data_IF_510907857430
#
_entry.id   IF_510907857430
#
_cell.length_a   1.000
_cell.length_b   1.000
_cell.length_c   1.000
_cell.angle_alpha   90.00
_cell.angle_beta   90.00
_cell.angle_gamma   90.00
#
_symmetry.space_group_name_H-M   'P 1'
#
loop_
_entity.id
_entity.type
_entity.pdbx_description
1 polymer ?
#
# COMPACT_ATOMS: atom_id res chain seq x y z
N UNK A 1 1.26 22.72 -18.28
CA UNK A 1 1.07 21.08 -18.30
C UNK A 1 -0.11 20.84 -17.77
N UNK A 2 -0.38 20.21 -18.94
CA UNK A 2 -2.45 19.96 -18.81
C UNK A 2 -2.23 18.60 -17.97
N UNK A 3 -3.08 18.48 -16.75
CA UNK A 3 -3.70 17.71 -15.92
C UNK A 3 -3.90 16.55 -16.71
N UNK A 4 -3.40 15.50 -16.92
CA UNK A 4 -3.97 14.03 -17.52
C UNK A 4 -5.21 13.80 -17.73
N UNK A 5 -6.52 13.48 -18.64
CA UNK A 5 -7.31 13.23 -18.62
C UNK A 5 -7.59 12.40 -17.71
N UNK A 6 -8.80 12.27 -16.40
CA UNK A 6 -9.22 11.52 -15.74
C UNK A 6 -9.27 10.40 -16.54
N UNK A 7 -8.74 9.06 -15.76
CA UNK A 7 -9.28 8.00 -16.47
C UNK A 7 -10.84 7.17 -16.50
N UNK A 8 -11.15 6.20 -16.97
CA UNK A 8 -12.61 5.77 -16.93
C UNK A 8 -12.85 5.33 -15.62
N UNK A 9 -11.75 4.50 -14.97
CA UNK A 9 -11.73 3.77 -13.69
C UNK A 9 -11.76 4.76 -12.44
N UNK A 10 -10.52 6.02 -12.95
CA UNK A 10 -10.79 7.36 -11.74
C UNK A 10 -12.23 7.60 -11.81
N UNK A 11 -12.92 8.13 -12.91
CA UNK A 11 -14.00 8.70 -12.96
C UNK A 11 -15.50 7.91 -12.45
N UNK A 12 -15.37 6.73 -12.62
CA UNK A 12 -16.30 5.61 -12.13
C UNK A 12 -15.67 5.48 -10.12
N UNK A 13 -14.57 5.11 -9.96
CA UNK A 13 -14.32 5.38 -8.84
C UNK A 13 -14.82 6.39 -7.57
N UNK A 14 -15.08 8.03 -8.33
CA UNK A 14 -15.82 9.21 -7.60
C UNK A 14 -16.72 9.12 -7.97
N UNK A 15 -17.67 8.35 -9.30
CA UNK A 15 -19.00 8.44 -9.64
C UNK A 15 -19.34 7.29 -9.62
N UNK A 16 -19.44 6.49 -9.07
CA UNK A 16 -20.22 4.83 -9.79
C UNK A 16 -21.49 4.55 -10.04
N UNK A 17 -22.36 5.72 -9.81
CA UNK A 17 -23.89 5.90 -10.37
C UNK A 17 -23.50 5.92 -11.90
N UNK A 18 -22.56 6.48 -12.64
CA UNK A 18 -22.14 6.95 -13.78
C UNK A 18 -21.59 5.65 -14.15
N UNK A 19 -21.25 4.41 -13.96
CA UNK A 19 -21.42 3.14 -14.53
C UNK A 19 -22.51 3.05 -14.92
N UNK A 20 -23.65 2.75 -15.06
CA UNK A 20 -24.93 2.52 -15.74
C UNK A 20 -25.14 3.52 -16.99
N UNK A 21 -24.29 4.44 -17.30
CA UNK A 21 -24.37 4.67 -18.23
C UNK A 21 -23.38 4.51 -19.80
N UNK A 22 -22.43 3.69 -19.57
CA UNK A 22 -21.40 3.04 -20.17
C UNK A 22 -21.98 1.78 -21.01
N UNK A 23 -21.44 2.50 -22.24
CA UNK A 23 -21.93 1.45 -23.39
C UNK A 23 -21.00 -0.24 -22.75
N UNK A 24 -20.76 -1.12 -24.07
CA UNK A 24 -20.27 -2.52 -23.52
C UNK A 24 -19.00 -2.11 -24.03
N UNK A 25 -18.28 -1.21 -24.54
CA UNK A 25 -16.61 -1.12 -25.21
C UNK A 25 -16.80 -0.05 -23.77
N UNK A 26 -17.05 0.48 -23.49
CA UNK A 26 -16.14 1.14 -22.29
C UNK A 26 -16.30 0.20 -20.94
N UNK A 27 -17.48 -0.70 -20.94
CA UNK A 27 -17.50 -1.36 -19.78
C UNK A 27 -16.25 -2.60 -19.51
N UNK A 28 -15.93 -3.10 -21.14
CA UNK A 28 -14.37 -3.22 -21.51
C UNK A 28 -13.68 -3.05 -21.36
N UNK A 29 -13.24 -1.53 -21.69
CA UNK A 29 -11.89 -1.37 -21.08
C UNK A 29 -11.71 -0.53 -19.68
N UNK A 30 -13.31 -0.63 -18.82
CA UNK A 30 -13.24 -0.36 -17.23
C UNK A 30 -12.88 -1.56 -16.32
N UNK A 31 -13.09 -2.78 -16.97
CA UNK A 31 -13.05 -4.17 -16.58
C UNK A 31 -11.01 -4.39 -16.66
N UNK A 32 -10.58 -4.19 -17.95
CA UNK A 32 -9.29 -4.61 -17.70
C UNK A 32 -8.66 -3.41 -17.27
N UNK A 33 -8.80 -1.98 -17.28
CA UNK A 33 -8.27 -1.15 -15.94
C UNK A 33 -8.09 -1.37 -14.35
N UNK A 34 -9.33 -1.95 -14.32
CA UNK A 34 -9.78 -2.20 -12.87
C UNK A 34 -8.94 -3.39 -12.38
N UNK A 35 -8.79 -4.61 -13.69
CA UNK A 35 -8.28 -5.39 -13.33
C UNK A 35 -6.53 -5.61 -13.17
N UNK A 36 -6.11 -4.51 -14.29
CA UNK A 36 -4.37 -4.70 -14.33
C UNK A 36 -4.15 -3.44 -13.07
N UNK A 37 -4.52 -2.71 -12.65
CA UNK A 37 -4.85 -1.73 -11.52
C UNK A 37 -4.67 -2.45 -10.26
N UNK A 38 -5.47 -3.63 -9.89
CA UNK A 38 -5.72 -4.73 -8.83
C UNK A 38 -7.04 -3.77 -7.95
N UNK A 39 -7.95 -3.39 -8.79
CA UNK A 39 -9.21 -3.08 -7.89
C UNK A 39 -10.48 -3.20 -8.37
N UNK A 40 -10.54 -4.51 -9.33
CA UNK A 40 -11.75 -4.90 -9.92
C UNK A 40 -12.65 -5.64 -8.89
N UNK A 41 -12.11 -6.17 -7.84
CA UNK A 41 -13.08 -6.92 -6.31
C UNK A 41 -13.45 -5.71 -5.91
N UNK A 42 -12.85 -4.44 -5.19
CA UNK A 42 -12.96 -3.27 -5.14
C UNK A 42 -14.39 -2.57 -5.52
N UNK A 43 -13.99 -2.34 -7.15
CA UNK A 43 -15.14 -1.94 -7.48
C UNK A 43 -16.54 -2.50 -7.69
N UNK A 44 -16.36 -3.83 -7.99
CA UNK A 44 -17.55 -4.62 -7.66
C UNK A 44 -17.94 -4.83 -6.35
N UNK A 45 -17.74 -4.58 -5.41
CA UNK A 45 -18.36 -3.77 -3.80
C UNK A 45 -18.45 -2.74 -3.48
N UNK A 46 -18.32 -2.01 -4.80
CA UNK A 46 -18.66 -0.76 -4.29
C UNK A 46 -19.43 -0.43 -5.08
N UNK A 47 -19.96 -0.88 -6.11
CA UNK A 47 -21.57 -1.37 -7.01
C UNK A 47 -22.52 -1.63 -6.21
N UNK A 48 -21.97 -3.14 -5.25
CA UNK A 48 -23.21 -4.00 -5.07
C UNK A 48 -23.38 -2.79 -3.73
N UNK A 49 -22.36 -2.06 -2.58
CA UNK A 49 -22.93 -1.29 -1.37
C UNK A 49 -23.64 -0.29 -2.16
N UNK A 50 -23.83 0.16 -3.24
CA UNK A 50 -24.43 1.24 -3.66
C UNK A 50 -26.08 0.39 -4.43
N UNK A 51 -26.16 -0.95 -4.26
CA UNK A 51 -27.04 -1.56 -5.18
C UNK A 51 -27.57 -1.18 -6.56
N UNK A 52 -26.05 -0.65 -7.41
CA UNK A 52 -25.85 -0.91 -8.81
C UNK A 52 -25.79 -2.32 -9.13
N UNK A 53 -25.11 -2.72 -8.59
CA UNK A 53 -24.42 -4.51 -9.47
C UNK A 53 -25.28 -5.10 -10.51
N UNK A 54 -26.45 -5.41 -10.07
CA UNK A 54 -27.79 -5.78 -10.38
C UNK A 54 -28.67 -5.34 -12.04
N UNK A 55 -28.18 -3.73 -12.09
CA UNK A 55 -28.27 -3.21 -13.38
C UNK A 55 -26.90 -3.26 -14.12
N UNK A 56 -25.72 -3.72 -13.61
CA UNK A 56 -24.68 -3.73 -14.74
C UNK A 56 -25.16 -4.75 -15.64
N UNK A 57 -24.94 -4.57 -17.00
CA UNK A 57 -24.74 -5.53 -17.68
C UNK A 57 -24.23 -6.80 -17.88
N UNK A 58 -25.12 -7.78 -18.57
CA UNK A 58 -24.80 -8.94 -17.86
C UNK A 58 -23.33 -9.48 -17.92
N UNK A 59 -22.73 -9.53 -19.21
CA UNK A 59 -21.26 -9.80 -19.40
C UNK A 59 -20.68 -9.52 -18.57
N UNK A 60 -20.36 -7.94 -18.47
CA UNK A 60 -19.53 -6.85 -17.01
C UNK A 60 -20.28 -7.28 -16.00
N UNK A 61 -21.47 -7.62 -15.73
CA UNK A 61 -21.51 -8.61 -13.81
C UNK A 61 -20.84 -9.72 -13.86
N UNK A 62 -20.40 -10.93 -14.62
CA UNK A 62 -19.82 -11.87 -15.24
C UNK A 62 -18.38 -11.37 -14.06
N UNK A 63 -18.13 -10.76 -14.62
CA UNK A 63 -16.66 -10.53 -14.79
C UNK A 63 -16.16 -10.18 -12.50
N UNK A 64 -17.45 -8.80 -12.57
CA UNK A 64 -17.39 -8.29 -11.01
C UNK A 64 -17.65 -8.94 -10.01
N UNK A 65 -18.83 -9.93 -10.27
CA UNK A 65 -19.02 -11.61 -9.28
C UNK A 65 -18.05 -12.62 -9.31
N UNK A 66 -17.18 -12.53 -10.87
CA UNK A 66 -16.61 -13.75 -10.27
C UNK A 66 -15.16 -12.94 -9.72
N UNK A 67 -15.01 -11.85 -9.66
CA UNK A 67 -13.76 -11.32 -8.94
C UNK A 67 -14.17 -11.06 -7.57
N UNK A 68 -15.64 -11.06 -6.88
CA UNK A 68 -15.72 -10.95 -5.39
C UNK A 68 -15.69 -12.38 -5.02
N UNK A 69 -15.85 -13.51 -5.82
CA UNK A 69 -15.71 -14.76 -5.31
C UNK A 69 -14.43 -14.94 -4.89
N UNK A 70 -13.47 -14.38 -5.94
CA UNK A 70 -12.16 -14.89 -5.62
C UNK A 70 -11.39 -13.80 -4.47
N UNK A 71 -12.30 -12.93 -4.37
CA UNK A 71 -11.83 -11.68 -3.07
C UNK A 71 -12.13 -12.71 -1.46
N UNK A 72 -13.72 -13.24 -1.59
CA UNK A 72 -13.87 -13.52 -0.97
C UNK A 72 -13.16 -15.21 -0.17
N UNK A 73 -12.45 -15.76 -1.48
CA UNK A 73 -11.53 -17.05 -0.91
C UNK A 73 -10.43 -16.24 -0.12
N UNK A 74 -10.29 -15.23 -1.07
CA UNK A 74 -8.65 -14.40 -0.32
C UNK A 74 -9.06 -13.90 0.87
N UNK A 75 -9.83 -13.86 1.47
CA UNK A 75 -10.51 -13.33 2.59
C UNK A 75 -10.73 -14.53 3.48
N UNK A 76 -10.53 -15.38 3.37
CA UNK A 76 -11.21 -16.49 3.88
C UNK A 76 -9.77 -17.02 4.23
N UNK A 77 -8.55 -17.07 3.53
CA UNK A 77 -7.19 -17.84 3.42
C UNK A 77 -6.60 -16.84 3.91
N UNK A 78 -6.62 -15.58 4.46
CA UNK A 78 -6.56 -14.55 5.06
C UNK A 78 -6.46 -14.94 6.38
N UNK A 79 -7.67 -15.13 6.25
CA UNK A 79 -7.82 -15.41 8.45
C UNK A 79 -7.59 -16.42 8.24
N UNK A 80 -7.04 -17.69 7.91
CA UNK A 80 -6.28 -18.94 8.61
C UNK A 80 -5.18 -18.77 8.52
N UNK A 81 -4.58 -17.87 7.77
CA UNK A 81 -2.54 -17.55 8.07
C UNK A 81 -2.89 -16.49 9.14
N UNK A 82 -3.91 -15.73 9.07
CA UNK A 82 -3.48 -14.58 10.56
C UNK A 82 -3.67 -15.37 11.85
N UNK A 83 -4.38 -16.64 11.68
CA UNK A 83 -4.51 -17.52 12.89
C UNK A 83 -3.20 -18.25 13.01
N UNK A 84 -3.09 -18.85 11.20
CA UNK A 84 -1.53 -19.85 11.85
C UNK A 84 -0.06 -18.38 12.99
N UNK A 85 -0.08 -17.35 11.94
CA UNK A 85 0.44 -15.90 12.31
C UNK A 85 0.77 -16.31 13.98
N UNK A 86 -0.73 -15.88 14.54
CA UNK A 86 -1.21 -15.55 16.20
C UNK A 86 -0.36 -17.32 16.83
N UNK A 87 -0.68 -18.32 16.47
CA UNK A 87 -0.33 -19.20 16.72
C UNK A 87 1.16 -19.68 16.80
N UNK A 88 1.40 -18.86 16.30
CA UNK A 88 2.64 -19.05 15.92
C UNK A 88 3.90 -18.20 17.34
N UNK A 89 3.54 -17.15 17.14
CA UNK A 89 3.85 -15.70 17.77
C UNK A 89 3.52 -15.71 19.22
N UNK A 90 1.91 -16.74 20.10
CA UNK A 90 1.57 -16.75 20.92
C UNK A 90 2.23 -16.76 21.77
N UNK A 91 3.62 -17.35 22.30
CA UNK A 91 4.30 -17.67 23.67
C UNK A 91 5.22 -16.31 23.92
N UNK A 92 5.31 -15.77 23.07
CA UNK A 92 5.86 -14.43 23.10
C UNK A 92 5.29 -12.99 23.39
N UNK A 93 4.40 -13.46 23.70
CA UNK A 93 2.91 -12.76 24.42
C UNK A 93 3.73 -11.20 23.96
N UNK A 94 3.82 -10.55 22.66
CA UNK A 94 4.23 -9.62 22.25
C UNK A 94 2.83 -9.14 21.34
N UNK A 95 2.55 -7.68 21.80
CA UNK A 95 1.66 -7.23 20.22
C UNK A 95 2.32 -7.20 18.76
N UNK A 96 1.33 -8.35 18.34
CA UNK A 96 1.41 -8.24 16.60
C UNK A 96 0.87 -7.39 15.58
N UNK A 97 1.38 -6.24 15.53
CA UNK A 97 0.32 -5.08 14.61
C UNK A 97 0.61 -5.32 13.07
N UNK A 98 -0.65 -5.83 13.30
CA UNK A 98 -0.90 -6.23 11.30
C UNK A 98 -0.98 -4.41 10.79
N UNK A 99 0.05 -4.72 9.59
CA UNK A 99 -0.25 -3.29 8.66
C UNK A 99 -0.52 -3.94 7.32
N UNK A 100 -0.89 -2.68 6.51
CA UNK A 100 -1.09 -2.52 4.66
C UNK A 100 -2.80 -3.22 4.70
N UNK A 101 -2.97 -4.14 3.89
CA UNK A 101 -4.16 -5.00 3.18
C UNK A 101 -4.31 -5.99 4.32
N UNK A 102 -3.96 -6.14 5.60
CA UNK A 102 -4.04 -6.97 6.97
C UNK A 102 -4.88 -6.11 7.66
N UNK A 103 -4.25 -5.19 8.08
CA UNK A 103 -4.38 -4.31 9.27
C UNK A 103 -5.88 -3.57 8.08
N UNK A 104 -5.96 -3.42 6.63
CA UNK A 104 -7.82 -2.96 6.40
C UNK A 104 -8.67 -4.03 6.34
N UNK A 105 -8.38 -5.58 6.61
CA UNK A 105 -9.37 -6.04 6.23
C UNK A 105 -9.78 -6.57 8.46
N UNK A 106 -8.38 -6.94 8.67
CA UNK A 106 -9.25 -7.04 10.35
C UNK A 106 -9.49 -6.06 11.46
N UNK A 107 -9.62 -4.86 10.46
CA UNK A 107 -10.12 -3.57 11.14
C UNK A 107 -11.33 -2.93 10.30
N UNK A 108 -11.49 -4.27 9.25
CA UNK A 108 -13.21 -3.68 8.78
C UNK A 108 -13.25 -2.21 7.36
N UNK A 109 -11.88 -2.01 7.69
CA UNK A 109 -11.87 -0.75 6.90
C UNK A 109 -12.43 -0.94 5.04
N UNK A 110 -13.00 0.25 5.05
CA UNK A 110 -13.16 0.62 3.59
C UNK A 110 -12.24 -0.39 2.31
N UNK A 111 -11.18 0.51 2.67
CA UNK A 111 -10.02 0.06 2.01
C UNK A 111 -9.45 -1.55 2.05
N UNK A 112 -10.39 -2.36 2.97
CA UNK A 112 -9.94 -3.86 3.39
C UNK A 112 -11.07 -4.26 2.10
N UNK A 113 -12.16 -4.03 1.67
CA UNK A 113 -13.12 -4.32 0.85
C UNK A 113 -12.46 -4.85 -0.13
N UNK A 114 -12.45 -5.97 -0.99
CA UNK A 114 -12.47 -6.42 -1.87
C UNK A 114 -10.76 -6.39 -2.63
N UNK A 115 -9.64 -6.25 -1.03
CA UNK A 115 -8.49 -6.38 -1.37
C UNK A 115 -7.58 -7.37 -1.60
N UNK A 116 -7.04 -7.54 -2.46
CA UNK A 116 -6.18 -8.70 -3.29
C UNK A 116 -4.72 -8.45 -2.91
N UNK A 117 -3.87 -8.78 -2.05
CA UNK A 117 -2.37 -8.98 -2.01
C UNK A 117 -1.82 -9.81 -1.74
N UNK A 118 -0.56 -9.88 -1.21
CA UNK A 118 0.60 -10.87 -1.51
C UNK A 118 1.22 -11.56 -0.48
N UNK A 119 0.67 -10.83 0.28
CA UNK A 119 2.11 -11.01 1.38
C UNK A 119 1.33 -10.16 3.19
N UNK A 120 1.72 -10.81 4.29
CA UNK A 120 1.31 -10.24 5.18
C UNK A 120 2.26 -9.72 5.86
N UNK A 121 1.84 -8.10 6.20
CA UNK A 121 2.75 -7.05 6.45
C UNK A 121 2.62 -7.18 8.54
N UNK A 122 3.36 -7.50 9.52
CA UNK A 122 3.22 -7.24 11.09
C UNK A 122 4.53 -6.42 11.09
N UNK A 123 4.15 -5.65 12.31
CA UNK A 123 5.25 -4.87 12.85
C UNK A 123 5.21 -5.26 14.15
N UNK A 124 6.67 -5.91 14.79
CA UNK A 124 6.59 -5.96 16.27
C UNK A 124 7.86 -4.72 16.79
N UNK A 125 8.25 -5.01 18.10
CA UNK A 125 9.07 -4.43 18.74
C UNK A 125 10.27 -4.83 18.24
N UNK A 126 11.36 -3.87 17.65
CA UNK A 126 12.93 -4.13 16.95
C UNK A 126 13.45 -5.22 17.78
N UNK A 127 13.83 -5.00 19.34
CA UNK A 127 14.05 -5.90 20.26
C UNK A 127 13.49 -7.56 20.06
N UNK A 128 12.21 -7.63 19.11
CA UNK A 128 11.63 -9.45 19.70
C UNK A 128 11.96 -9.55 17.80
N UNK A 129 12.57 -9.22 17.09
CA UNK A 129 12.88 -9.34 15.67
C UNK A 129 13.04 -10.73 15.84
N UNK A 130 14.11 -10.82 16.61
CA UNK A 130 14.61 -12.05 16.90
C UNK A 130 14.09 -13.56 16.80
N UNK A 131 13.13 -13.02 18.53
CA UNK A 131 12.49 -14.29 18.68
C UNK A 131 11.23 -14.37 17.93
N UNK A 132 11.03 -13.31 17.08
CA UNK A 132 9.47 -13.36 16.27
C UNK A 132 9.85 -14.37 15.06
N UNK A 133 11.42 -14.10 14.25
CA UNK A 133 12.08 -14.87 13.54
C UNK A 133 11.97 -16.28 13.64
N UNK A 134 12.73 -16.55 14.90
CA UNK A 134 12.84 -18.03 15.27
C UNK A 134 11.26 -18.60 15.52
N UNK A 135 10.40 -17.98 16.04
CA UNK A 135 8.68 -18.40 16.16
C UNK A 135 8.47 -19.10 15.51
N UNK A 136 8.47 -18.09 13.51
CA UNK A 136 7.52 -18.30 12.67
C UNK A 136 8.47 -19.11 11.34
N UNK A 137 9.90 -19.64 12.16
CA UNK A 137 10.45 -20.41 11.41
C UNK A 137 10.45 -21.95 12.09
N UNK A 138 10.24 -22.14 13.12
CA UNK A 138 9.65 -23.16 14.05
C UNK A 138 8.39 -23.62 13.30
N UNK A 139 7.76 -22.54 12.96
CA UNK A 139 6.03 -22.92 12.67
C UNK A 139 6.05 -22.72 10.96
N UNK A 140 6.93 -22.88 10.37
CA UNK A 140 7.47 -23.41 9.14
C UNK A 140 7.44 -22.57 7.80
N UNK A 141 7.57 -20.83 8.05
CA UNK A 141 7.95 -20.08 7.54
C UNK A 141 9.53 -19.81 7.30
N UNK A 142 10.48 -19.74 6.02
CA UNK A 142 11.81 -19.87 6.30
C UNK A 142 11.72 -19.14 4.91
N UNK A 143 12.90 -18.37 5.42
CA UNK A 143 13.56 -16.62 4.27
C UNK A 143 13.84 -17.91 2.84
N UNK A 144 13.62 -17.02 1.81
CA UNK A 144 14.19 -17.44 0.55
C UNK A 144 15.52 -16.45 -0.01
N UNK A 145 15.82 -16.10 1.13
CA UNK A 145 16.87 -14.94 0.74
C UNK A 145 18.18 -16.03 1.61
N UNK A 146 19.14 -16.64 0.97
CA UNK A 146 20.06 -16.82 1.70
C UNK A 146 21.25 -16.55 1.41
N UNK A 147 21.74 -15.51 0.54
CA UNK A 147 22.67 -14.32 0.23
C UNK A 147 23.20 -13.77 1.35
N UNK A 148 24.32 -14.02 1.76
CA UNK A 148 24.83 -13.21 2.83
C UNK A 148 24.69 -11.51 3.34
N UNK A 149 24.91 -11.32 1.83
CA UNK A 149 24.51 -9.67 1.30
C UNK A 149 23.32 -9.36 1.63
N UNK A 150 22.44 -9.92 0.93
CA UNK A 150 21.05 -9.44 1.33
C UNK A 150 20.32 -9.77 2.17
N UNK A 151 21.20 -10.54 3.44
CA UNK A 151 20.61 -10.92 4.65
C UNK A 151 21.52 -9.75 5.71
N UNK A 152 22.73 -8.93 5.34
CA UNK A 152 23.18 -7.96 6.56
C UNK A 152 22.59 -6.74 5.54
N UNK A 153 21.67 -6.53 4.32
CA UNK A 153 21.47 -5.54 3.95
C UNK A 153 19.85 -5.25 4.47
N UNK A 154 19.48 -6.29 4.55
CA UNK A 154 18.07 -6.28 5.16
C UNK A 154 17.97 -5.77 6.84
N UNK A 155 19.07 -6.70 7.21
CA UNK A 155 19.26 -6.37 8.86
C UNK A 155 19.40 -4.99 8.86
N UNK A 156 20.42 -4.31 8.85
CA UNK A 156 21.31 -3.28 8.82
C UNK A 156 20.47 -2.15 8.54
N UNK A 157 19.77 -2.25 7.43
CA UNK A 157 19.49 -0.60 6.63
C UNK A 157 18.47 -0.59 6.39
N UNK A 158 17.46 -2.07 6.18
CA UNK A 158 15.73 -1.72 5.76
C UNK A 158 15.24 -2.07 7.51
N UNK A 159 14.09 -2.23 7.23
CA UNK A 159 12.67 -1.37 8.13
C UNK A 159 12.44 -3.26 8.23
N UNK A 160 12.61 -4.32 7.88
CA UNK A 160 12.26 -5.56 8.31
C UNK A 160 13.06 -6.79 7.93
N UNK A 161 12.96 -7.79 7.83
CA UNK A 161 13.46 -8.19 7.58
C UNK A 161 13.41 -8.72 6.59
N UNK A 162 14.36 -10.56 5.87
CA UNK A 162 14.36 -10.83 4.52
C UNK A 162 12.93 -11.08 5.04
N UNK A 163 12.09 -11.43 3.41
CA UNK A 163 10.49 -12.10 3.70
C UNK A 163 10.65 -13.47 3.94
N UNK A 164 9.59 -13.89 4.86
CA UNK A 164 9.71 -15.71 4.94
C UNK A 164 8.33 -15.85 4.24
N UNK A 165 8.56 -17.34 4.04
CA UNK A 165 7.56 -17.78 3.17
C UNK A 165 7.04 -18.81 3.76
N UNK A 166 6.10 -19.37 4.16
CA UNK A 166 5.51 -20.59 4.85
C UNK A 166 5.75 -21.91 3.52
N UNK A 167 6.29 -22.99 3.52
CA UNK A 167 6.41 -24.20 3.11
C UNK A 167 5.74 -24.91 2.37
N UNK A 168 4.34 -24.81 2.92
CA UNK A 168 3.58 -26.14 2.76
C UNK A 168 2.20 -25.08 1.54
N UNK A 169 1.92 -23.68 2.89
CA UNK A 169 1.23 -22.99 2.76
C UNK A 169 1.36 -21.79 1.59
N UNK A 170 2.53 -21.75 0.87
CA UNK A 170 3.39 -20.69 0.14
C UNK A 170 2.96 -19.32 0.49
N UNK A 171 2.23 -18.96 1.27
CA UNK A 171 1.94 -17.77 1.71
C UNK A 171 3.12 -16.72 2.39
N UNK A 172 3.73 -15.81 1.90
CA UNK A 172 4.43 -14.75 2.40
C UNK A 172 4.27 -14.04 3.63
N UNK A 173 4.73 -13.70 4.85
CA UNK A 173 5.23 -12.60 5.96
C UNK A 173 6.24 -11.63 5.57
N UNK A 174 5.84 -10.12 5.86
CA UNK A 174 7.22 -9.72 6.12
C UNK A 174 6.91 -8.60 7.41
N UNK A 175 7.75 -9.06 8.34
CA UNK A 175 7.90 -8.87 9.51
C UNK A 175 8.96 -7.38 9.72
N UNK A 176 8.13 -6.41 10.23
CA UNK A 176 8.51 -4.92 9.86
C UNK A 176 8.85 -4.79 11.30
N UNK A 177 10.60 -4.37 11.89
CA UNK A 177 10.64 -3.04 13.17
C UNK A 177 10.23 -1.60 12.83
N UNK A 178 10.33 -1.39 11.39
CA UNK A 178 9.60 -0.07 11.51
C UNK A 178 8.94 0.04 9.89
N UNK A 179 8.40 1.00 9.63
CA UNK A 179 7.44 1.24 8.19
C UNK A 179 8.41 2.00 7.19
N UNK A 180 9.62 2.40 7.82
CA UNK A 180 11.06 3.16 6.46
C UNK A 180 11.94 2.91 7.05
N UNK A 181 12.95 2.33 6.13
CA UNK A 181 14.52 1.98 6.12
C UNK A 181 14.96 2.68 7.32
N UNK A 182 16.08 2.02 8.01
CA UNK A 182 16.59 2.92 9.12
C UNK A 182 17.61 4.19 8.21
N UNK A 183 17.61 3.60 7.13
CA UNK A 183 18.96 4.98 6.55
C UNK A 183 17.55 6.28 5.75
N UNK A 184 16.38 5.71 6.05
CA UNK A 184 15.61 6.98 5.35
C UNK A 184 16.02 8.19 6.50
N UNK A 185 15.85 9.54 5.48
CA UNK A 185 15.68 10.78 6.33
C UNK A 185 14.48 10.74 6.92
N UNK A 186 13.56 10.11 6.68
CA UNK A 186 12.31 10.63 7.17
C UNK A 186 11.96 9.13 8.35
N UNK A 187 12.62 7.95 8.37
CA UNK A 187 12.25 7.09 9.66
C UNK A 187 11.69 7.69 11.06
N UNK A 188 10.39 7.25 10.85
CA UNK A 188 9.96 7.81 12.09
C UNK A 188 10.57 6.41 13.25
N UNK A 189 10.35 7.01 14.71
CA UNK A 189 10.72 6.08 15.53
C UNK A 189 9.49 5.40 15.89
N UNK A 190 9.94 4.24 15.71
CA UNK A 190 9.02 3.12 15.94
C UNK A 190 7.90 2.68 16.81
N UNK A 191 8.45 2.81 18.07
CA UNK A 191 7.97 2.85 19.10
C UNK A 191 6.76 3.89 19.55
N UNK A 192 7.10 5.01 18.99
CA UNK A 192 5.97 6.16 19.14
C UNK A 192 4.35 5.41 18.33
N UNK A 193 4.73 4.44 17.13
CA UNK A 193 4.00 3.58 16.35
C UNK A 193 3.29 2.69 17.48
N UNK A 194 3.92 2.04 17.41
CA UNK A 194 3.80 0.64 18.39
C UNK A 194 2.36 1.29 20.20
N UNK A 195 3.31 2.22 20.70
CA UNK A 195 2.41 3.07 21.94
C UNK A 195 1.20 3.82 20.99
N UNK A 196 0.88 3.76 19.99
CA UNK A 196 -0.68 3.99 19.52
C UNK A 196 -0.76 3.35 18.57
N UNK A 197 -0.78 2.01 18.94
CA UNK A 197 -0.83 0.90 18.21
C UNK A 197 -2.56 0.72 19.18
N UNK A 198 -3.69 -0.17 18.09
CA UNK A 198 -4.97 0.21 18.78
C UNK A 198 -5.03 -1.59 18.16
N UNK A 199 -5.63 -2.42 19.40
CA UNK A 199 -6.57 -3.23 19.60
C UNK A 199 -7.53 -3.68 18.70
N UNK A 200 -8.01 -4.54 17.87
CA UNK A 200 -9.52 -4.89 17.32
C UNK A 200 -10.41 -5.05 18.63
N UNK A 201 -11.50 -4.48 18.89
CA UNK A 201 -12.60 -4.65 19.81
C UNK A 201 -13.11 -6.16 19.58
N UNK A 202 -13.01 -7.42 20.43
CA UNK A 202 -13.32 -8.57 20.09
C UNK A 202 -12.28 -9.86 19.69
N UNK A 203 -10.83 -9.50 19.24
CA UNK A 203 -9.90 -10.08 18.56
C UNK A 203 -8.42 -9.79 19.50
N UNK A 204 -7.41 -11.02 19.16
CA UNK A 204 -6.36 -10.55 19.83
C UNK A 204 -5.31 -9.55 18.60
N UNK A 205 -6.06 -9.39 17.82
CA UNK A 205 -5.82 -8.64 16.95
C UNK A 205 -5.44 -7.10 16.69
N UNK A 206 -4.06 -6.36 16.51
CA UNK A 206 -3.69 -5.09 16.49
C UNK A 206 -3.23 -4.62 16.00
N UNK A 207 -3.84 -3.28 15.06
CA UNK A 207 -3.56 -2.52 14.04
C UNK A 207 -2.67 -1.59 14.54
N UNK A 208 -2.38 -0.19 13.43
CA UNK A 208 -2.06 1.00 13.21
C UNK A 208 -2.98 1.77 14.25
N UNK A 209 -2.58 3.22 14.71
CA UNK A 209 -4.21 4.03 15.05
C UNK A 209 -4.92 4.54 13.51
N UNK A 210 -5.99 5.44 13.47
CA UNK A 210 -6.20 5.94 12.24
C UNK A 210 -5.56 6.60 11.74
N UNK A 211 -4.64 7.26 12.61
CA UNK A 211 -4.06 8.80 11.55
C UNK A 211 -2.90 7.62 11.52
N UNK A 212 -1.68 6.72 12.10
CA UNK A 212 -1.11 6.02 11.52
C UNK A 212 -1.04 5.26 10.47
N UNK A 213 -2.50 4.27 10.46
CA UNK A 213 -2.52 3.83 9.66
C UNK A 213 -2.21 4.71 7.76
N UNK A 214 -3.10 5.74 7.80
CA UNK A 214 -2.83 6.45 6.63
C UNK A 214 -1.44 6.90 6.24
N UNK A 215 -0.66 7.67 7.60
CA UNK A 215 0.57 8.26 7.47
C UNK A 215 1.81 6.81 7.10
N UNK A 216 1.01 5.27 7.65
CA UNK A 216 1.87 4.09 6.93
C UNK A 216 1.89 4.39 5.37
N UNK A 217 0.38 4.39 5.17
CA UNK A 217 -0.23 4.02 3.56
C UNK A 217 0.58 5.28 3.19
N UNK A 218 0.52 6.31 3.51
CA UNK A 218 1.26 7.63 2.39
C UNK A 218 2.94 7.33 2.37
N UNK A 219 3.53 6.61 3.56
CA UNK A 219 4.67 6.73 3.54
C UNK A 219 5.19 5.18 2.83
N UNK A 220 4.70 4.81 2.82
CA UNK A 220 4.67 3.32 1.39
C UNK A 220 4.60 3.96 -0.18
N UNK A 221 3.59 4.70 -0.70
CA UNK A 221 3.13 4.90 -1.44
C UNK A 221 4.26 5.99 -2.10
N UNK A 222 4.69 7.04 -1.10
CA UNK A 222 5.40 8.04 -2.05
C UNK A 222 7.33 8.04 -1.30
N UNK A 223 7.51 7.06 -0.45
CA UNK A 223 9.17 6.91 -0.38
C UNK A 223 9.17 5.43 -0.80
N UNK A 224 7.98 4.41 -1.63
CA UNK A 224 8.90 3.03 -1.97
C UNK A 224 9.25 3.35 -3.57
N UNK A 225 8.82 4.03 -4.18
CA UNK A 225 9.20 4.06 -5.69
C UNK A 225 8.58 3.12 -6.48
N UNK A 226 8.02 2.13 -6.26
CA UNK A 226 7.17 1.29 -7.23
C UNK A 226 5.78 1.30 -7.32
N UNK A 227 5.25 1.76 -8.36
CA UNK A 227 4.19 2.48 -9.32
C UNK A 227 3.26 1.46 -9.96
N UNK A 228 3.49 -0.03 -9.57
CA UNK A 228 2.86 -1.06 -10.49
C UNK A 228 1.54 -1.01 -9.70
N UNK A 229 1.09 -1.20 -8.90
CA UNK A 229 0.35 -1.30 -7.75
C UNK A 229 0.03 0.67 -7.34
N UNK A 230 0.61 1.87 -8.31
CA UNK A 230 0.47 2.90 -7.39
C UNK A 230 -1.22 3.89 -7.44
N UNK A 231 -1.84 3.12 -8.29
CA UNK A 231 -3.27 3.51 -7.99
C UNK A 231 -3.99 2.88 -7.33
N UNK A 232 -3.92 1.59 -6.73
CA UNK A 232 -4.57 0.76 -6.08
C UNK A 232 -3.95 0.88 -4.21
N UNK A 233 -2.87 1.35 -4.19
CA UNK A 233 -2.66 2.34 -3.01
C UNK A 233 -3.21 3.48 -2.73
N UNK A 234 -2.89 4.33 -3.94
CA UNK A 234 -3.97 5.69 -4.08
C UNK A 234 -5.59 5.75 -3.43
N UNK A 235 -5.99 4.33 -3.99
CA UNK A 235 -7.16 4.44 -3.97
C UNK A 235 -7.50 3.50 -2.35
N UNK A 236 -6.20 3.01 -1.43
CA UNK A 236 -6.40 2.75 0.06
C UNK A 236 -6.64 3.55 0.55
N UNK A 237 -5.43 4.97 0.32
CA UNK A 237 -5.67 6.08 0.99
C UNK A 237 -6.85 6.88 0.73
N UNK A 238 -7.39 6.99 -0.24
CA UNK A 238 -8.98 7.19 -0.63
C UNK A 238 -9.89 6.94 0.60
N UNK A 239 -10.25 5.80 0.32
CA UNK A 239 -10.98 4.96 1.06
C UNK A 239 -10.57 5.72 2.54
N UNK A 240 -9.47 5.46 3.34
CA UNK A 240 -9.20 5.19 4.31
C UNK A 240 -9.16 6.60 4.81
N UNK A 241 -8.74 7.73 4.29
CA UNK A 241 -9.34 9.29 4.01
C UNK A 241 -10.89 9.73 4.65
N UNK A 242 -11.79 9.09 3.41
CA UNK A 242 -12.88 9.29 3.79
C UNK A 242 -14.00 8.77 4.63
N UNK A 243 -13.15 7.21 4.94
CA UNK A 243 -13.64 6.83 6.47
C UNK A 243 -13.26 7.47 7.87
N UNK A 244 -12.15 7.39 7.77
CA UNK A 244 -11.91 8.05 9.18
C UNK A 244 -11.87 9.72 9.43
N UNK A 245 -12.70 10.38 7.98
CA UNK A 245 -13.04 12.07 8.00
C UNK A 245 -14.54 12.09 8.76
N UNK A 246 -15.29 10.64 9.14
CA UNK A 246 -16.22 10.75 9.87
C UNK A 246 -15.62 10.95 11.09
N UNK A 247 -14.56 10.46 11.88
CA UNK A 247 -14.78 10.68 12.92
C UNK A 247 -14.24 12.27 13.60
N UNK A 248 -14.96 12.78 14.58
CA UNK A 248 -14.60 13.87 15.57
C UNK A 248 -12.91 14.13 15.29
N UNK A 249 -12.59 15.34 15.03
CA UNK A 249 -11.01 16.03 15.24
C UNK A 249 -9.86 15.24 14.55
N UNK A 250 -10.32 14.32 13.95
CA UNK A 250 -9.57 13.38 12.78
C UNK A 250 -8.26 14.06 11.66
N UNK A 251 -9.11 15.45 11.64
CA UNK A 251 -7.82 16.36 10.68
C UNK A 251 -6.88 16.73 11.65
N UNK A 252 -7.15 17.49 12.80
CA UNK A 252 -5.79 17.92 13.46
C UNK A 252 -5.05 16.75 13.94
N UNK A 253 -5.36 15.94 14.29
CA UNK A 253 -4.92 14.71 15.25
C UNK A 253 -4.11 14.40 13.94
N UNK A 254 -4.44 13.94 12.43
CA UNK A 254 -3.55 13.74 11.86
C UNK A 254 -2.57 14.45 11.28
N UNK A 255 -2.61 15.80 11.17
CA UNK A 255 -1.58 16.80 11.10
C UNK A 255 -0.73 16.76 12.41
N UNK A 256 -1.52 16.69 13.17
CA UNK A 256 -0.07 16.11 14.65
C UNK A 256 0.64 15.14 15.19
N UNK A 257 0.34 14.21 14.15
CA UNK A 257 0.77 12.74 14.12
C UNK A 257 1.94 12.85 12.64
N UNK A 258 1.38 13.20 12.16
CA UNK A 258 2.43 13.59 10.85
C UNK A 258 3.64 14.18 11.57
N UNK A 259 3.62 15.27 12.22
CA UNK A 259 4.62 15.99 12.79
C UNK A 259 5.37 15.34 13.39
N UNK A 260 4.61 14.67 14.74
CA UNK A 260 5.31 13.90 15.78
C UNK A 260 5.94 12.39 15.14
N UNK A 261 5.93 12.22 14.28
CA UNK A 261 6.60 11.01 13.31
C UNK A 261 7.17 11.15 12.05
N UNK A 262 7.58 12.46 12.13
CA UNK A 262 7.63 13.22 10.74
C UNK A 262 7.70 12.45 9.34
N UNK A 263 6.68 12.73 9.17
CA UNK A 263 5.72 12.07 8.22
C UNK A 263 4.88 13.29 7.29
N UNK A 264 5.41 14.77 7.48
CA UNK A 264 4.54 15.82 7.19
C UNK A 264 4.60 15.50 5.31
N UNK A 265 5.37 15.31 4.57
CA UNK A 265 5.94 15.41 3.26
C UNK A 265 5.18 14.40 2.85
N UNK A 266 4.86 12.95 3.41
CA UNK A 266 4.34 11.80 2.82
C UNK A 266 2.79 12.18 2.88
N UNK A 267 2.43 12.96 3.87
CA UNK A 267 1.09 13.45 4.39
C UNK A 267 0.28 14.50 3.34
N UNK A 268 1.70 15.13 2.91
CA UNK A 268 0.93 16.48 2.31
C UNK A 268 1.03 15.56 0.55
N UNK A 269 1.52 14.72 -0.04
CA UNK A 269 1.98 14.15 -0.92
C UNK A 269 0.57 12.99 -1.47
N UNK A 270 0.08 12.21 0.09
CA UNK A 270 -1.30 11.36 -0.06
C UNK A 270 -2.73 12.73 -0.02
N UNK A 271 -2.80 13.78 0.87
CA UNK A 271 -3.91 14.52 0.06
C UNK A 271 -3.69 15.66 -0.69
N UNK A 272 -3.08 15.55 -1.59
CA UNK A 272 -2.56 16.45 -2.78
C UNK A 272 -3.03 15.45 -3.62
N UNK A 273 -2.64 14.53 -3.93
CA UNK A 273 -2.71 13.54 -4.94
C UNK A 273 -4.39 12.86 -4.88
N UNK A 274 -4.69 12.67 -3.33
CA UNK A 274 -6.33 11.89 -3.75
C UNK A 274 -7.11 12.52 -3.90
N UNK A 275 -7.23 13.90 -3.58
CA UNK A 275 -7.91 15.44 -4.23
C UNK A 275 -7.35 15.71 -5.33
N UNK A 276 -6.43 15.69 -5.86
CA UNK A 276 -6.44 16.02 -7.34
C UNK A 276 -6.67 14.78 -8.63
N UNK A 277 -6.36 13.54 -7.93
CA UNK A 277 -7.13 12.39 -8.92
C UNK A 277 -8.36 12.17 -8.75
N UNK A 278 -8.47 11.41 -7.26
CA UNK A 278 -9.60 10.82 -6.75
C UNK A 278 -10.37 11.86 -6.30
N UNK A 279 -10.83 13.25 -5.94
CA UNK A 279 -11.61 13.98 -5.30
C UNK A 279 -11.67 13.90 -4.07
N UNK A 280 -10.96 13.44 -3.09
CA UNK A 280 -11.35 13.18 -2.01
C UNK A 280 -11.27 14.39 -1.08
N UNK A 281 -12.77 14.21 -0.57
CA UNK A 281 -13.08 15.72 0.57
C UNK A 281 -12.64 15.70 1.50
N UNK A 282 -11.53 16.53 1.82
CA UNK A 282 -11.23 17.46 2.81
C UNK A 282 -11.30 18.74 3.28
N UNK A 283 -10.93 19.15 4.64
CA UNK A 283 -11.07 20.24 4.88
C UNK A 283 -10.26 21.54 4.11
N UNK A 284 -10.43 22.70 3.67
CA UNK A 284 -9.70 23.62 3.25
C UNK A 284 -8.37 23.81 4.09
N UNK A 285 -8.39 23.30 5.26
CA UNK A 285 -7.30 23.97 5.90
C UNK A 285 -5.92 22.78 5.99
N UNK A 286 -6.53 21.72 4.93
CA UNK A 286 -5.74 20.73 5.06
C UNK A 286 -4.79 20.53 3.75
N UNK A 287 -5.41 21.48 2.81
CA UNK A 287 -4.81 22.06 1.24
C UNK A 287 -4.46 23.52 1.32
N UNK A 288 -3.29 23.70 0.95
CA UNK A 288 -2.53 25.06 0.93
C UNK A 288 -2.78 25.26 -0.50
N UNK A 289 -4.07 25.65 -1.77
CA UNK A 289 -3.37 26.06 -2.52
C UNK A 289 -2.71 27.28 -2.93
N UNK A 290 -1.56 27.45 -1.85
CA UNK A 290 -0.91 28.40 -1.99
C UNK A 290 -0.35 28.35 -3.82
N UNK A 291 0.48 29.27 -4.47
CA UNK A 291 1.11 28.86 -5.71
C UNK A 291 2.16 28.08 -5.40
N UNK A 292 2.16 26.64 -6.41
CA UNK A 292 2.70 25.91 -6.40
C UNK A 292 4.23 26.05 -6.71
N UNK A 293 5.03 25.59 -5.76
CA UNK A 293 6.63 26.27 -6.21
C UNK A 293 7.29 25.40 -7.29
N UNK A 294 8.21 25.71 -7.73
CA UNK A 294 8.90 24.62 -9.28
C UNK A 294 9.00 23.22 -8.80
N UNK A 295 9.41 22.65 -7.16
CA UNK A 295 9.05 21.59 -6.41
C UNK A 295 8.49 20.71 -6.99
N UNK A 296 7.00 21.66 -6.75
CA UNK A 296 5.45 20.86 -6.72
C UNK A 296 5.38 20.62 -8.13
N UNK A 297 5.33 21.55 -8.89
CA UNK A 297 4.82 21.44 -10.42
C UNK A 297 5.77 20.41 -11.18
N UNK A 298 6.82 20.22 -10.85
CA UNK A 298 7.77 18.92 -11.08
C UNK A 298 7.40 17.58 -10.20
N UNK A 299 6.87 17.84 -9.12
CA UNK A 299 6.21 16.69 -8.52
C UNK A 299 4.51 16.08 -9.18
N UNK A 300 3.64 17.27 -9.74
CA UNK A 300 2.61 16.89 -10.27
C UNK A 300 2.58 16.50 -11.78
N UNK A 301 3.84 17.14 -11.99
CA UNK A 301 4.18 15.88 -13.44
C UNK A 301 4.77 14.61 -13.18
N UNK A 302 5.04 14.22 -12.34
CA UNK A 302 5.73 13.33 -11.80
C UNK A 302 4.41 12.03 -11.55
N UNK A 303 3.75 12.32 -10.60
CA UNK A 303 2.94 11.51 -9.23
C UNK A 303 1.22 11.70 -10.53
N UNK A 304 1.06 12.59 -11.06
CA UNK A 304 0.05 12.28 -11.75
C UNK A 304 -0.11 11.72 -13.16
N UNK A 305 1.34 11.70 -13.20
CA UNK A 305 1.40 10.35 -14.55
C UNK A 305 1.60 8.49 -13.90
N UNK A 306 2.14 8.85 -12.78
CA UNK A 306 2.63 7.49 -12.08
C UNK A 306 1.31 6.81 -11.52
N UNK A 307 0.55 7.76 -10.88
CA UNK A 307 -0.21 7.02 -10.00
C UNK A 307 -1.58 6.97 -11.21
N UNK A 308 -1.93 6.96 -12.27
CA UNK A 308 -2.87 6.49 -12.80
C UNK A 308 -2.95 5.06 -12.87
N UNK A 309 -4.37 4.24 -13.26
CA UNK A 309 -4.33 3.13 -13.52
C UNK A 309 -3.43 2.43 -14.27
N UNK A 310 -2.74 1.28 -14.12
CA UNK A 310 -1.74 0.57 -14.85
C UNK A 310 -2.12 -0.34 -16.09
N UNK A 311 -2.24 0.32 -16.78
CA UNK A 311 -3.15 0.39 -18.06
C UNK A 311 -2.63 1.32 -19.46
N UNK A 312 -2.81 0.58 -20.65
CA UNK A 312 -2.22 0.97 -21.71
C UNK A 312 -2.93 2.44 -22.14
N UNK A 313 -4.55 2.53 -21.73
CA UNK A 313 -5.19 3.46 -22.34
C UNK A 313 -4.81 4.71 -21.28
N UNK A 314 -4.36 4.64 -20.04
CA UNK A 314 -4.08 5.61 -18.64
C UNK A 314 -2.79 6.25 -18.85
N UNK A 315 -1.75 5.34 -19.90
CA UNK A 315 -0.11 5.78 -20.20
C UNK A 315 0.25 6.55 -20.93
N UNK A 316 0.89 7.63 -20.92
CA UNK A 316 1.33 8.21 -21.86
C UNK A 316 2.81 8.04 -22.29
N UNK A 317 3.55 8.60 -23.75
CA UNK A 317 4.81 8.40 -23.71
C UNK A 317 5.76 8.57 -22.49
N UNK A 318 5.33 9.74 -21.78
CA UNK A 318 6.44 10.26 -20.40
C UNK A 318 5.80 9.12 -18.99
N UNK A 319 5.02 8.23 -19.03
CA UNK A 319 4.68 8.00 -18.08
C UNK A 319 5.89 6.56 -17.66
N UNK A 320 6.73 6.00 -18.44
CA UNK A 320 7.79 5.52 -18.04
C UNK A 320 8.61 6.20 -17.66
N UNK A 321 9.41 6.89 -17.95
CA UNK A 321 10.18 8.15 -17.63
C UNK A 321 9.91 8.63 -16.03
N UNK A 322 8.50 8.84 -16.16
CA UNK A 322 8.02 9.63 -14.52
C UNK A 322 8.23 8.56 -13.41
N UNK A 323 8.04 7.35 -13.45
CA UNK A 323 8.24 6.14 -12.54
C UNK A 323 9.23 5.59 -12.80
N UNK A 324 10.71 5.54 -13.47
CA UNK A 324 11.63 5.63 -13.50
C UNK A 324 12.42 6.87 -12.59
N UNK A 325 12.05 8.26 -13.11
CA UNK A 325 12.03 9.23 -12.04
C UNK A 325 12.42 9.36 -10.40
N UNK A 326 11.00 8.48 -10.67
CA UNK A 326 10.24 8.49 -8.97
C UNK A 326 11.18 7.66 -8.18
N UNK A 327 11.42 6.33 -8.72
CA UNK A 327 12.04 5.33 -8.70
C UNK A 327 13.62 5.80 -8.20
N UNK A 328 14.39 6.27 -8.44
CA UNK A 328 15.40 7.00 -8.63
C UNK A 328 15.31 7.93 -7.48
N UNK A 329 14.23 8.89 -7.16
CA UNK A 329 13.88 9.88 -5.93
C UNK A 329 13.77 8.69 -5.00
N UNK A 330 13.27 7.66 -4.79
CA UNK A 330 12.82 7.00 -3.67
C UNK A 330 14.17 6.01 -3.10
N UNK A 331 15.39 5.84 -4.09
CA UNK A 331 16.28 5.34 -3.83
C UNK A 331 17.21 6.22 -2.79
N UNK A 332 17.46 7.35 -3.13
CA UNK A 332 17.89 8.46 -2.50
C UNK A 332 17.23 9.19 -1.10
N UNK A 333 15.54 9.17 -1.38
CA UNK A 333 15.17 9.09 0.15
C UNK A 333 15.71 7.96 0.68
N UNK A 334 15.46 6.60 0.65
CA UNK A 334 15.93 5.47 1.21
C UNK A 334 17.27 5.45 1.61
N UNK A 335 18.14 5.74 0.98
CA UNK A 335 19.36 5.35 1.02
C UNK A 335 20.67 6.11 0.80
N UNK A 336 21.86 6.59 1.18
CA UNK A 336 22.70 7.19 1.05
C UNK A 336 23.35 6.89 0.04
N UNK A 337 24.00 8.18 -0.72
CA UNK A 337 24.70 7.53 -2.08
C UNK A 337 26.07 6.60 -2.45
N UNK A 338 26.81 6.39 -1.14
CA UNK A 338 27.56 5.86 -0.88
C UNK A 338 27.54 4.00 -0.61
N UNK A 339 25.77 3.85 -0.14
CA UNK A 339 25.29 2.99 -0.12
C UNK A 339 24.87 1.95 -1.20
N UNK A 340 23.88 3.01 -2.04
CA UNK A 340 23.55 2.34 -3.62
C UNK A 340 24.11 2.52 -4.47
N UNK A 341 25.48 2.97 -4.48
CA UNK A 341 26.50 2.83 -6.06
C UNK A 341 27.09 1.74 -5.54
N UNK A 342 27.81 0.81 -4.53
CA UNK A 342 28.27 -0.44 -4.20
C UNK A 342 26.95 -1.64 -4.26
N UNK A 343 25.51 -1.43 -4.01
CA UNK A 343 24.74 -1.96 -4.23
C UNK A 343 24.25 -2.64 -5.72
N UNK A 344 24.00 -1.39 -6.33
CA UNK A 344 23.63 -1.13 -7.52
C UNK A 344 24.61 -1.85 -8.32
N UNK A 345 25.93 -1.66 -8.42
CA UNK A 345 26.89 -2.15 -8.88
C UNK A 345 27.34 -4.02 -9.42
N UNK A 346 27.13 -4.13 -7.43
CA UNK A 346 26.93 -5.34 -7.09
C UNK A 346 25.76 -6.06 -7.74
N UNK A 347 24.81 -5.69 -7.69
CA UNK A 347 23.50 -5.95 -8.28
C UNK A 347 22.90 -6.41 -9.64
N UNK A 348 23.90 -5.55 -10.53
CA UNK A 348 24.01 -5.32 -11.93
C UNK A 348 25.21 -6.67 -12.31
N UNK A 349 26.15 -6.76 -11.69
CA UNK A 349 27.26 -7.46 -12.03
C UNK A 349 26.60 -9.17 -11.21
N UNK A 350 25.45 -9.58 -10.64
CA UNK A 350 25.05 -10.40 -10.05
C UNK A 350 24.32 -10.75 -11.40
N UNK A 351 23.32 -9.46 -11.98
CA UNK A 351 22.40 -9.85 -13.19
C UNK A 351 23.56 -10.22 -14.66
N UNK A 352 24.23 -9.81 -14.50
CA UNK A 352 25.28 -10.09 -16.14
C UNK A 352 25.97 -11.44 -15.76
N UNK A 353 25.90 -12.02 -14.48
CA UNK A 353 26.87 -13.14 -14.23
C UNK A 353 25.58 -14.13 -14.48
N UNK A 354 24.47 -13.47 -14.69
CA UNK A 354 23.58 -15.03 -14.60
C UNK A 354 23.09 -15.66 -13.52
N UNK A 355 23.59 -15.08 -12.31
CA UNK A 355 23.12 -15.74 -10.94
C UNK A 355 21.61 -15.11 -10.81
N UNK A 356 20.66 -15.95 -10.99
CA UNK A 356 19.28 -15.91 -11.13
C UNK A 356 18.61 -15.40 -9.47
N UNK A 357 18.22 -14.56 -9.41
CA UNK A 357 17.46 -14.22 -8.41
C UNK A 357 16.42 -15.41 -7.74
N UNK A 358 16.42 -16.40 -6.76
CA UNK A 358 15.91 -17.57 -6.54
C UNK A 358 15.10 -17.30 -5.29
#
# INVERSE_FOLDING_TARGET
>A
MSIPVSSLLTRIIIQPETALALELTEWDLLIRQARRSNVLAKLAYLLEDLQLIDNVPEHPRRHLLSTQVHAQRFSISLDWEIECINQALTDLQVPVVFLKGTAYHVAENQAGRGRVFSDVDILVPEAMIADVEIALVKAGWMTSTFAAYDQKYYREWMHEIPPLRHLKRQTSIDVHHNILPKTCRFCPDASKLLAQAVKIPGTEHWVLSPEDRVLHSAAHLFYGGEFDQGFRDLTDLHFLLKEFAETDGFWPRLQERATKLNQQIALHYALRYTRLILQTSMPDSMFHEGQAGIKQRWMDALFLRALQPNHVSCSGKWTGLACWLLFVRSHWLKMPWYLLLPHLFRKTRMKFAGESQH
#
